data_IF_596454104457
#
_entry.id   IF_596454104457
#
_cell.length_a   1.000
_cell.length_b   1.000
_cell.length_c   1.000
_cell.angle_alpha   90.00
_cell.angle_beta   90.00
_cell.angle_gamma   90.00
#
_symmetry.space_group_name_H-M   'P 1'
#
loop_
_entity.id
_entity.type
_entity.pdbx_description
1 polymer ?
#
# COMPACT_ATOMS: atom_id res chain seq x y z
N UNK A 1 5.28 18.31 -18.61
CA UNK A 1 6.20 17.81 -17.73
C UNK A 1 5.95 16.71 -16.89
N UNK A 2 5.71 15.44 -16.64
CA UNK A 2 5.06 14.49 -15.84
C UNK A 2 5.90 14.68 -14.58
N UNK A 3 5.14 14.96 -13.53
CA UNK A 3 5.64 14.66 -12.01
C UNK A 3 5.76 13.49 -11.61
N UNK A 4 7.14 13.04 -11.84
CA UNK A 4 7.15 11.79 -11.39
C UNK A 4 6.80 11.16 -9.95
N UNK A 5 7.35 12.51 -9.08
CA UNK A 5 7.35 12.27 -7.84
C UNK A 5 5.51 12.34 -7.52
N UNK A 6 5.03 13.17 -7.59
CA UNK A 6 3.27 13.17 -7.56
C UNK A 6 2.89 11.78 -8.17
N UNK A 7 3.32 11.17 -8.88
CA UNK A 7 3.27 9.54 -9.80
C UNK A 7 3.58 9.10 -8.64
N UNK A 8 4.99 8.86 -8.21
CA UNK A 8 5.18 7.55 -7.37
C UNK A 8 4.17 7.72 -5.88
N UNK A 9 3.83 8.93 -5.29
CA UNK A 9 3.18 8.58 -3.85
C UNK A 9 1.86 8.70 -4.25
N UNK A 10 1.35 8.54 -5.93
CA UNK A 10 -0.36 8.41 -6.09
C UNK A 10 -0.14 6.50 -5.83
N UNK A 11 0.75 5.94 -6.50
CA UNK A 11 0.91 4.95 -6.73
C UNK A 11 0.88 3.87 -5.20
N UNK A 12 1.84 4.08 -4.42
CA UNK A 12 2.24 3.96 -3.36
C UNK A 12 0.45 4.30 -2.28
N UNK A 13 -0.36 4.77 -2.52
CA UNK A 13 -1.37 5.41 -1.60
C UNK A 13 -2.39 4.45 -2.17
N UNK A 14 -2.57 4.07 -4.02
CA UNK A 14 -3.44 3.57 -4.33
C UNK A 14 -2.71 2.19 -4.00
N UNK A 15 -1.42 1.66 -3.59
CA UNK A 15 -1.85 0.19 -3.25
C UNK A 15 -1.75 0.37 -1.71
N UNK A 16 -2.23 0.97 -1.24
CA UNK A 16 -2.42 1.29 0.22
C UNK A 16 -4.05 0.93 0.39
N UNK A 17 -4.47 2.03 -0.35
CA UNK A 17 -6.20 2.04 -0.08
C UNK A 17 -6.73 0.64 -1.17
N UNK A 18 -6.23 0.01 -1.76
CA UNK A 18 -6.91 -1.63 -2.43
C UNK A 18 -6.59 -2.36 -1.40
N UNK A 19 -5.56 -2.47 -0.29
CA UNK A 19 -5.48 -2.81 0.89
C UNK A 19 -6.26 -2.60 2.00
N UNK A 20 -6.75 -1.43 2.25
CA UNK A 20 -7.84 -0.68 2.96
C UNK A 20 -9.15 -1.29 2.59
N UNK A 21 -9.52 -1.20 1.74
CA UNK A 21 -10.41 -1.61 0.93
C UNK A 21 -10.81 -3.06 1.34
N UNK A 22 -10.19 -3.81 0.78
CA UNK A 22 -10.24 -5.26 0.80
C UNK A 22 -10.45 -5.20 2.03
N UNK A 23 -9.14 -5.17 2.96
CA UNK A 23 -9.66 -5.40 4.81
C UNK A 23 -10.83 -4.92 4.87
N UNK A 24 -11.56 -4.09 4.91
CA UNK A 24 -12.95 -3.23 5.01
C UNK A 24 -13.47 -4.00 4.72
N UNK A 25 -13.66 -4.31 3.46
CA UNK A 25 -14.95 -5.05 2.87
C UNK A 25 -15.46 -6.19 3.01
N UNK A 26 -14.28 -7.08 3.27
CA UNK A 26 -14.20 -8.75 3.26
C UNK A 26 -14.33 -9.23 4.83
N UNK A 27 -13.57 -8.63 5.63
CA UNK A 27 -13.16 -8.70 7.03
C UNK A 27 -13.99 -7.74 7.87
N UNK A 28 -14.28 -6.49 7.79
CA UNK A 28 -14.54 -5.57 8.52
C UNK A 28 -13.78 -4.62 9.28
N UNK A 29 -12.80 -5.12 8.81
CA UNK A 29 -11.49 -4.47 9.50
C UNK A 29 -10.92 -2.95 8.99
N UNK A 30 -10.89 -1.94 9.85
CA UNK A 30 -10.27 -0.81 10.20
C UNK A 30 -9.30 -0.47 10.41
N UNK A 31 -8.36 -0.34 9.27
CA UNK A 31 -7.08 -0.17 9.21
C UNK A 31 -6.50 1.00 10.01
N UNK A 32 -7.46 1.89 10.67
CA UNK A 32 -7.11 3.51 11.57
C UNK A 32 -7.46 2.91 12.53
N UNK A 33 -8.42 1.66 13.03
CA UNK A 33 -9.13 1.53 14.38
C UNK A 33 -9.26 0.00 14.24
N UNK A 34 -7.78 -0.63 14.59
CA UNK A 34 -7.80 -1.93 14.57
C UNK A 34 -8.16 -2.75 15.79
N UNK A 35 -8.94 -3.37 15.65
CA UNK A 35 -9.34 -4.77 17.16
C UNK A 35 -8.28 -5.80 17.00
N UNK A 36 -6.54 -5.82 17.93
CA UNK A 36 -5.75 -6.41 17.44
C UNK A 36 -6.57 -8.75 17.29
N UNK A 37 -7.99 -8.99 18.16
CA UNK A 37 -8.38 -10.17 17.96
C UNK A 37 -8.76 -10.34 16.92
N UNK A 38 -9.11 -9.34 15.83
CA UNK A 38 -9.57 -9.67 14.51
C UNK A 38 -8.40 -9.77 13.60
N UNK A 39 -7.38 -9.86 14.16
CA UNK A 39 -5.64 -9.79 13.10
C UNK A 39 -5.62 -11.35 13.32
N UNK A 40 -4.60 -11.58 12.07
CA UNK A 40 -4.32 -13.26 12.32
C UNK A 40 -3.16 -13.64 13.87
N UNK A 41 -3.13 -14.31 14.59
CA UNK A 41 -2.49 -14.36 15.50
C UNK A 41 -1.07 -13.93 15.29
N UNK A 42 -0.19 -14.35 14.29
CA UNK A 42 1.20 -13.80 14.24
C UNK A 42 1.28 -12.29 14.32
N UNK A 43 0.09 -11.61 13.95
CA UNK A 43 0.12 -9.99 13.89
C UNK A 43 -0.43 -9.02 15.31
N UNK A 44 -0.57 -10.26 16.06
CA UNK A 44 -1.44 -9.72 17.27
C UNK A 44 -0.53 -9.09 18.28
N UNK A 45 0.23 -9.42 18.57
CA UNK A 45 1.47 -9.29 19.54
C UNK A 45 1.74 -8.02 19.17
N UNK A 46 2.51 -8.16 17.73
CA UNK A 46 3.30 -6.89 17.35
C UNK A 46 2.30 -5.39 17.16
N UNK A 47 1.39 -5.76 16.86
CA UNK A 47 -0.15 -4.95 17.35
C UNK A 47 -0.39 -4.06 18.19
N UNK A 48 -0.32 -5.09 19.53
CA UNK A 48 -0.68 -4.98 20.99
C UNK A 48 0.74 -3.80 21.28
N UNK A 49 2.05 -4.02 20.78
CA UNK A 49 3.60 -3.12 21.32
C UNK A 49 3.80 -2.49 20.16
N UNK A 50 3.64 -2.40 18.86
CA UNK A 50 4.26 -1.09 18.14
C UNK A 50 2.84 -0.56 17.45
N UNK A 51 2.08 -0.37 17.18
CA UNK A 51 1.04 -0.07 16.51
C UNK A 51 0.01 0.61 17.49
N UNK A 52 -0.06 0.92 18.48
CA UNK A 52 -0.79 2.31 19.44
C UNK A 52 -0.89 3.12 19.08
N UNK A 53 -1.26 3.93 18.34
CA UNK A 53 -0.97 5.69 18.63
C UNK A 53 -1.61 6.42 19.73
N UNK A 54 -0.69 7.06 20.29
CA UNK A 54 -0.84 8.02 21.81
C UNK A 54 -1.74 8.89 21.51
N UNK A 55 -1.82 9.31 20.27
CA UNK A 55 -3.18 10.37 19.85
C UNK A 55 -4.74 10.35 20.53
N UNK A 56 -4.95 9.68 19.89
CA UNK A 56 -6.38 8.83 20.13
C UNK A 56 -6.39 7.17 20.88
N UNK A 57 -5.09 6.27 21.20
CA UNK A 57 -5.41 5.22 21.55
C UNK A 57 -5.90 4.08 20.56
N UNK A 58 -5.78 4.35 19.48
CA UNK A 58 -6.34 3.41 18.23
C UNK A 58 -5.13 2.79 17.87
N UNK A 59 -5.06 1.40 17.31
CA UNK A 59 -3.96 0.61 16.76
C UNK A 59 -4.45 1.27 15.19
N UNK A 60 -3.32 1.26 14.74
CA UNK A 60 -3.19 1.99 13.58
C UNK A 60 -2.25 0.64 12.40
N UNK A 61 -2.86 -0.22 11.39
CA UNK A 61 -1.64 -0.71 10.66
C UNK A 61 -1.14 -0.27 9.78
N UNK A 62 0.19 -0.21 9.39
CA UNK A 62 0.97 0.20 8.53
C UNK A 62 0.82 -0.40 6.96
N UNK A 63 0.96 -0.05 5.93
CA UNK A 63 0.27 -0.18 5.04
C UNK A 63 1.49 -2.10 4.73
N UNK A 64 2.63 -2.54 4.94
CA UNK A 64 3.11 -3.86 5.14
C UNK A 64 2.55 -4.66 5.96
N UNK A 65 1.72 -4.38 7.18
CA UNK A 65 0.91 -5.12 8.23
C UNK A 65 -0.31 -5.04 7.42
N UNK A 66 -1.01 -4.31 6.69
CA UNK A 66 -2.19 -4.18 6.30
C UNK A 66 -1.74 -6.06 4.90
N UNK A 67 -1.08 -5.92 3.93
CA UNK A 67 -0.92 -6.77 3.18
C UNK A 67 -0.42 -8.39 4.14
N UNK A 68 0.22 -7.99 5.47
CA UNK A 68 0.45 -9.49 6.25
C UNK A 68 -0.96 -10.16 6.74
N UNK A 69 -1.63 -8.99 7.04
CA UNK A 69 -3.12 -9.14 7.68
C UNK A 69 -3.95 -9.87 6.56
N UNK A 70 -3.93 -9.30 5.60
CA UNK A 70 -5.02 -10.06 4.40
C UNK A 70 -3.92 -11.48 3.89
N UNK A 71 -3.07 -11.61 3.86
CA UNK A 71 -2.51 -13.22 3.89
C UNK A 71 -2.32 -14.14 4.71
N UNK A 72 -2.06 -13.54 6.01
CA UNK A 72 -2.92 -14.22 7.08
C UNK A 72 -3.88 -14.54 7.54
N UNK A 73 -4.96 -14.09 6.94
CA UNK A 73 -6.48 -14.15 6.24
C UNK A 73 -6.74 -15.49 5.44
N UNK A 74 -5.79 -15.14 4.48
CA UNK A 74 -5.93 -16.56 3.45
C UNK A 74 -6.02 -15.77 2.23
N UNK A 75 -6.33 -14.58 2.06
CA UNK A 75 -6.42 -13.21 1.13
C UNK A 75 -5.52 -13.42 -0.24
N UNK A 76 -5.94 -13.57 -1.15
CA UNK A 76 -5.45 -13.43 -2.36
C UNK A 76 -4.51 -12.23 -3.18
N UNK A 77 -5.17 -11.05 -2.41
CA UNK A 77 -3.83 -9.90 -2.71
C UNK A 77 -2.98 -10.08 -1.39
N UNK A 78 -3.40 -10.40 -0.48
CA UNK A 78 -2.12 -10.05 0.54
C UNK A 78 -0.99 -12.00 -0.03
N UNK A 79 -1.14 -12.81 0.02
CA UNK A 79 -0.21 -14.02 -0.83
C UNK A 79 0.26 -13.27 -1.57
N UNK A 80 -0.41 -12.67 -2.88
CA UNK A 80 0.68 -11.91 -3.87
C UNK A 80 1.12 -11.04 -3.52
N UNK A 81 0.86 -10.16 -2.49
CA UNK A 81 1.98 -9.15 -2.00
C UNK A 81 3.34 -9.76 -1.58
N UNK A 82 3.29 -10.66 -0.66
CA UNK A 82 4.19 -11.01 -0.26
C UNK A 82 5.02 -11.84 -1.40
N UNK A 83 4.35 -12.85 -2.45
CA UNK A 83 5.56 -13.00 -3.33
C UNK A 83 6.06 -12.14 -4.24
N UNK A 84 5.71 -11.12 -4.19
CA UNK A 84 6.03 -9.35 -4.60
C UNK A 84 6.83 -8.38 -4.00
N UNK A 85 6.96 -9.46 -2.69
CA UNK A 85 7.77 -8.77 -1.56
C UNK A 85 9.58 -7.99 -2.11
N UNK A 86 9.94 -8.77 -3.11
CA UNK A 86 11.45 -8.93 -3.00
C UNK A 86 11.57 -8.15 -4.16
N UNK A 87 10.57 -7.76 -4.80
CA UNK A 87 10.26 -6.44 -6.10
C UNK A 87 10.14 -5.20 -5.24
N UNK A 88 8.85 -5.32 -4.56
CA UNK A 88 8.14 -4.28 -4.05
C UNK A 88 8.92 -3.47 -2.94
N UNK A 89 9.82 -4.15 -2.30
CA UNK A 89 10.56 -3.37 -1.12
C UNK A 89 11.40 -2.57 -1.74
N UNK A 90 12.28 -2.58 -3.07
CA UNK A 90 13.18 -1.49 -2.94
C UNK A 90 12.50 -0.65 -3.30
N UNK A 91 11.20 -0.45 -4.23
CA UNK A 91 10.13 0.37 -4.92
C UNK A 91 9.88 1.23 -3.41
N UNK A 92 8.86 0.57 -2.68
CA UNK A 92 8.57 1.25 -1.53
C UNK A 92 9.98 2.15 -0.90
N UNK A 93 11.10 1.69 -0.43
CA UNK A 93 12.24 2.06 -0.17
C UNK A 93 12.41 3.74 -0.82
N UNK A 94 12.48 3.23 -2.40
CA UNK A 94 12.58 4.55 -3.28
C UNK A 94 11.48 5.37 -3.34
N UNK A 95 10.49 5.62 -2.70
CA UNK A 95 9.64 6.07 -2.60
C UNK A 95 9.57 6.87 -1.28
N UNK A 96 9.90 6.48 -0.20
CA UNK A 96 10.25 6.66 1.15
C UNK A 96 11.47 7.60 0.89
N UNK A 97 12.48 7.08 -0.05
CA UNK A 97 13.84 7.98 0.12
C UNK A 97 13.59 9.17 -0.67
N UNK A 98 12.33 9.38 -1.44
CA UNK A 98 11.89 10.03 -2.61
C UNK A 98 12.11 11.60 -1.98
N UNK A 99 12.33 13.18 -2.23
CA UNK A 99 11.81 14.44 -1.86
C UNK A 99 10.09 13.92 -1.50
N UNK A 100 9.64 13.82 -2.20
CA UNK A 100 8.22 14.26 -1.80
C UNK A 100 7.39 12.83 -1.00
N UNK A 101 8.68 12.33 -0.40
CA UNK A 101 8.42 10.82 1.15
C UNK A 101 9.71 11.69 2.15
N UNK A 102 9.98 11.34 2.09
CA UNK A 102 10.98 11.80 3.38
C UNK A 102 12.71 11.87 3.38
N UNK A 103 13.10 11.71 2.14
CA UNK A 103 14.75 11.85 1.58
C UNK A 103 14.61 12.77 0.44
N UNK A 104 15.73 12.54 -0.44
CA UNK A 104 16.55 13.72 -1.29
C UNK A 104 16.94 13.44 -2.31
N UNK A 105 16.65 11.91 -2.65
CA UNK A 105 16.45 11.62 -3.88
C UNK A 105 15.33 11.48 -4.69
N UNK A 106 15.66 12.04 -6.24
CA UNK A 106 14.53 11.88 -7.31
C UNK A 106 14.65 11.02 -7.57
N UNK A 107 12.87 10.65 -7.77
CA UNK A 107 12.46 9.64 -8.29
C UNK A 107 12.64 9.42 -9.68
N UNK A 108 12.69 7.93 -10.13
CA UNK A 108 13.39 7.68 -12.19
C UNK A 108 11.80 7.30 -12.25
N UNK A 109 12.10 7.43 -13.75
CA UNK A 109 10.88 7.40 -13.75
C UNK A 109 10.90 5.48 -14.19
N UNK A 110 11.60 4.64 -14.68
CA UNK A 110 11.33 3.48 -14.34
C UNK A 110 10.71 2.33 -13.14
N UNK A 111 10.92 2.98 -11.92
CA UNK A 111 10.62 3.10 -10.23
C UNK A 111 8.87 3.39 -10.18
N UNK A 112 8.52 4.05 -10.74
CA UNK A 112 7.56 4.51 -11.08
C UNK A 112 6.57 3.68 -12.13
N UNK A 113 7.27 3.47 -13.31
CA UNK A 113 6.43 2.15 -13.83
C UNK A 113 6.58 0.86 -13.50
N UNK A 114 7.79 0.68 -12.91
CA UNK A 114 7.78 -0.91 -12.14
C UNK A 114 6.46 -0.77 -10.61
N UNK A 115 6.78 -0.07 -9.82
CA UNK A 115 5.66 0.34 -8.94
C UNK A 115 4.05 -0.11 -9.38
N UNK A 116 3.81 0.97 -10.98
CA UNK A 116 2.69 0.91 -11.15
C UNK A 116 2.38 -0.25 -11.65
N UNK A 117 3.08 -1.04 -12.33
CA UNK A 117 2.64 -2.85 -13.11
C UNK A 117 2.54 -3.73 -11.40
N UNK A 118 2.96 -3.00 -10.52
CA UNK A 118 3.01 -4.47 -9.27
C UNK A 118 1.58 -3.87 -8.52
N UNK A 119 1.24 -2.52 -9.13
CA UNK A 119 0.01 -2.24 -8.65
C UNK A 119 -1.69 -2.89 -8.69
N UNK A 120 -0.99 -2.77 -10.35
CA UNK A 120 -1.98 -3.05 -10.80
C UNK A 120 -2.20 -4.52 -11.27
N UNK A 121 -1.24 -5.34 -10.80
CA UNK A 121 -1.26 -7.13 -11.10
C UNK A 121 -1.59 -7.04 -9.87
N UNK A 122 -1.74 -6.65 -8.64
CA UNK A 122 -1.72 -6.85 -7.07
C UNK A 122 -3.46 -6.75 -7.05
N UNK A 123 -4.14 -5.60 -7.49
CA UNK A 123 -5.37 -5.06 -7.42
C UNK A 123 -6.31 -5.67 -8.60
N UNK A 124 -5.62 -6.68 -9.76
CA UNK A 124 -6.80 -7.07 -10.23
C UNK A 124 -7.22 -6.55 -11.63
N UNK A 125 -6.78 -5.14 -11.74
CA UNK A 125 -7.48 -3.88 -12.35
C UNK A 125 -6.88 -4.24 -13.82
N UNK A 126 -8.07 -4.22 -14.89
CA UNK A 126 -7.11 -3.97 -16.30
C UNK A 126 -6.92 -2.38 -16.71
N UNK A 127 -5.98 -2.12 -16.83
CA UNK A 127 -5.33 -0.69 -17.80
C UNK A 127 -6.74 -0.20 -18.50
N UNK A 128 -7.40 -1.03 -19.12
CA UNK A 128 -8.38 -0.91 -20.21
C UNK A 128 -9.94 -0.09 -19.61
N UNK A 129 -9.66 -0.55 -17.91
CA UNK A 129 -10.82 0.11 -17.25
C UNK A 129 -10.73 1.21 -16.51
N UNK A 130 -9.51 2.16 -16.47
CA UNK A 130 -9.09 2.80 -15.85
C UNK A 130 -9.57 4.56 -16.47
N UNK A 131 -10.19 4.98 -16.08
CA UNK A 131 -10.35 6.45 -16.77
C UNK A 131 -9.62 7.00 -17.43
N UNK A 132 -9.76 7.40 -18.74
CA UNK A 132 -9.01 8.40 -19.46
C UNK A 132 -9.29 9.56 -19.55
N UNK A 133 -8.37 10.73 -18.48
CA UNK A 133 -8.40 11.98 -18.67
C UNK A 133 -7.78 12.58 -19.80
N UNK A 134 -8.77 13.38 -20.47
CA UNK A 134 -8.29 14.06 -21.40
C UNK A 134 -7.22 15.10 -20.99
N UNK A 135 -6.30 15.95 -22.06
CA UNK A 135 -4.98 16.43 -21.83
C UNK A 135 -5.35 17.77 -22.31
N UNK A 136 -5.35 18.82 -21.48
CA UNK A 136 -5.70 20.10 -21.98
C UNK A 136 -3.70 20.00 -22.70
N UNK A 137 -4.40 20.14 -24.09
CA UNK A 137 -3.02 21.34 -24.71
C UNK A 137 -3.43 22.53 -24.83
N UNK A 138 -2.77 23.35 -24.37
CA UNK A 138 -2.54 24.85 -24.15
C UNK A 138 -1.60 25.42 -25.13
#
# INVERSE_FOLDING_TARGET
>A
MHDLEAAMISLVRALEAFAQRQLFKHYQIKTWDVHPEQLPQALRETCRSCWLEDLDGKYKLPVQAQFRALAGLGDQMGQAFLREWPTLKPLLDAANHAVLGHGFEPVKAERVQQLYDVVVKLSGISEASLPKFPMLNI
#
